data_IF_605586829641
#
_entry.id   IF_605586829641
#
_cell.length_a   1.000
_cell.length_b   1.000
_cell.length_c   1.000
_cell.angle_alpha   90.00
_cell.angle_beta   90.00
_cell.angle_gamma   90.00
#
_symmetry.space_group_name_H-M   'P 1'
#
loop_
_entity.id
_entity.type
_entity.pdbx_description
1 polymer ?
#
# COMPACT_ATOMS: atom_id res chain seq x y z
N UNK A 1 22.10 14.24 1.97
CA UNK A 1 20.94 12.97 1.25
C UNK A 1 19.98 14.01 1.61
N UNK A 2 18.81 13.58 0.66
CA UNK A 2 17.56 14.27 0.65
C UNK A 2 16.63 13.55 1.56
N UNK A 3 16.33 13.15 2.91
CA UNK A 3 15.71 12.55 3.69
C UNK A 3 14.82 12.31 2.93
N UNK A 4 13.56 13.55 2.25
CA UNK A 4 12.10 12.95 0.85
C UNK A 4 12.28 11.85 0.09
N UNK A 5 13.33 11.59 -0.11
CA UNK A 5 13.91 10.81 -1.46
C UNK A 5 13.90 9.33 -0.43
N UNK A 6 14.29 8.95 0.21
CA UNK A 6 14.46 7.69 0.90
C UNK A 6 13.15 7.96 1.74
N UNK A 7 12.39 8.05 2.23
CA UNK A 7 11.36 7.96 2.95
C UNK A 7 10.31 7.41 1.09
N UNK A 8 11.06 8.10 0.11
CA UNK A 8 10.09 7.59 -0.87
C UNK A 8 10.73 6.43 -1.19
N UNK A 9 11.25 5.99 -1.25
CA UNK A 9 12.66 4.75 -1.60
C UNK A 9 11.84 3.20 -0.90
N UNK A 10 11.61 3.58 0.29
CA UNK A 10 11.13 2.92 1.43
C UNK A 10 9.95 2.83 1.28
N UNK A 11 9.16 3.82 1.30
CA UNK A 11 7.58 2.95 0.67
C UNK A 11 7.63 2.66 -0.52
N UNK A 12 8.10 2.42 -1.86
CA UNK A 12 8.33 1.93 -3.14
C UNK A 12 8.74 0.60 -2.78
N UNK A 13 9.76 0.53 -1.24
CA UNK A 13 10.12 -1.06 -1.87
C UNK A 13 8.86 -1.51 -0.97
N UNK A 14 7.94 -1.47 0.26
CA UNK A 14 7.22 -1.70 1.26
C UNK A 14 5.99 -2.30 0.22
N UNK A 15 5.41 -1.05 -0.41
CA UNK A 15 4.69 -1.30 -1.99
C UNK A 15 4.84 -2.52 -2.92
N UNK A 16 5.76 -2.31 -3.21
CA UNK A 16 5.77 -3.59 -4.50
C UNK A 16 6.03 -4.89 -3.50
N UNK A 17 7.12 -5.09 -2.55
CA UNK A 17 7.41 -6.55 -1.45
C UNK A 17 5.36 -6.90 -1.14
N UNK A 18 4.15 -6.24 -1.27
CA UNK A 18 3.62 -6.50 -0.28
C UNK A 18 1.74 -6.03 -0.98
N UNK A 19 1.83 -5.26 -1.97
CA UNK A 19 0.75 -4.89 -2.60
C UNK A 19 -0.23 -6.13 -2.98
N UNK A 20 0.43 -7.15 -3.78
CA UNK A 20 -0.04 -7.89 -4.78
C UNK A 20 -0.62 -8.78 -3.98
N UNK A 21 -0.07 -9.25 -2.47
CA UNK A 21 -0.45 -10.05 -1.16
C UNK A 21 -1.56 -9.09 -0.47
N UNK A 22 -1.69 -8.35 -0.49
CA UNK A 22 -2.67 -7.40 0.61
C UNK A 22 -3.35 -7.14 -0.84
N UNK A 23 -3.90 -7.52 -1.78
CA UNK A 23 -4.97 -6.91 -2.34
C UNK A 23 -5.59 -8.39 -2.91
N UNK A 24 -4.87 -9.65 -2.67
CA UNK A 24 -5.47 -10.81 -2.84
C UNK A 24 -6.29 -10.96 -1.06
N UNK A 25 -5.31 -10.90 -0.45
CA UNK A 25 -6.00 -10.53 1.27
C UNK A 25 -7.58 -9.78 1.02
N UNK A 26 -7.81 -8.76 0.87
CA UNK A 26 -8.85 -8.03 0.62
C UNK A 26 -9.80 -8.76 -0.19
N UNK A 27 -9.36 -9.08 -1.58
CA UNK A 27 -10.34 -9.67 -2.35
C UNK A 27 -11.43 -10.95 -1.79
N UNK A 28 -10.65 -11.71 -0.20
CA UNK A 28 -11.65 -12.75 0.16
C UNK A 28 -12.79 -12.04 0.71
N UNK A 29 -12.94 -10.46 0.84
CA UNK A 29 -14.26 -10.19 1.54
C UNK A 29 -14.67 -9.20 1.17
N UNK A 30 -14.34 -9.32 -0.23
CA UNK A 30 -15.14 -8.38 -0.92
C UNK A 30 -15.32 -9.15 -2.59
N UNK A 31 -16.58 -8.31 -3.02
CA UNK A 31 -17.01 -9.32 -4.70
C UNK A 31 -16.52 -8.74 -5.77
N UNK A 32 -16.05 -7.18 -5.57
CA UNK A 32 -15.44 -6.62 -6.92
C UNK A 32 -13.90 -6.69 -6.51
N UNK A 33 -13.17 -6.69 -7.88
CA UNK A 33 -11.61 -6.55 -7.45
C UNK A 33 -11.37 -4.95 -7.47
N UNK A 34 -12.09 -4.21 -7.97
CA UNK A 34 -12.03 -2.71 -7.43
C UNK A 34 -12.23 -2.21 -5.91
N UNK A 35 -12.97 -2.73 -5.42
CA UNK A 35 -13.36 -2.71 -3.74
C UNK A 35 -11.92 -3.06 -2.96
N UNK A 36 -11.23 -4.11 -3.64
CA UNK A 36 -10.02 -4.74 -3.27
C UNK A 36 -8.64 -3.81 -3.18
N UNK A 37 -8.67 -3.39 -4.37
CA UNK A 37 -7.59 -1.91 -4.75
C UNK A 37 -8.32 -0.87 -3.92
N UNK A 38 -8.87 -0.34 -3.38
CA UNK A 38 -9.38 0.73 -3.37
C UNK A 38 -8.66 0.56 -1.46
N UNK A 39 -9.39 -0.36 -0.83
CA UNK A 39 -9.24 -0.98 0.48
C UNK A 39 -7.18 -1.08 1.03
N UNK A 40 -6.76 -1.58 -0.22
CA UNK A 40 -5.16 -1.54 0.17
C UNK A 40 -4.85 -0.08 -0.48
N UNK A 41 -4.81 0.46 -1.32
CA UNK A 41 -4.98 1.92 -1.61
C UNK A 41 -5.25 2.46 -0.11
N UNK A 42 -6.14 2.91 0.25
CA UNK A 42 -6.42 3.23 1.71
C UNK A 42 -5.25 2.66 2.87
N UNK A 43 -5.03 1.93 2.69
CA UNK A 43 -3.75 0.80 3.52
C UNK A 43 -2.88 1.85 3.31
N UNK A 44 -2.34 1.75 1.92
CA UNK A 44 -1.03 2.19 1.83
C UNK A 44 -0.82 3.74 1.79
N UNK A 45 -2.06 4.56 1.85
CA UNK A 45 -1.99 6.02 1.94
C UNK A 45 -1.78 6.22 3.45
N UNK A 46 -2.62 5.74 4.76
CA UNK A 46 -2.49 5.23 5.87
C UNK A 46 -0.94 5.78 6.37
N UNK A 47 -0.95 4.18 5.42
CA UNK A 47 1.10 4.14 5.76
C UNK A 47 1.89 5.14 5.66
N UNK A 48 1.52 5.57 4.19
CA UNK A 48 2.33 7.26 3.88
C UNK A 48 2.39 8.31 4.88
N UNK A 49 0.51 8.36 4.92
CA UNK A 49 0.69 9.61 6.21
C UNK A 49 0.72 9.83 7.63
N UNK A 50 0.99 8.23 8.41
CA UNK A 50 1.45 8.18 9.48
C UNK A 50 2.98 8.43 9.82
N UNK A 51 3.20 8.57 8.82
CA UNK A 51 5.30 7.84 8.78
C UNK A 51 5.65 7.23 9.47
N UNK A 52 5.56 6.20 8.46
CA UNK A 52 7.68 6.09 8.51
C UNK A 52 8.63 7.05 8.82
#
# INVERSE_FOLDING_TARGET
>A
MDKTAEKRTEFENIYVAHYSRMKRFAQEYVIREEDAENIVQDVFLDLWEQNL
#
